data_IF_708545894960
#
_entry.id   IF_708545894960
#
_cell.length_a   1.000
_cell.length_b   1.000
_cell.length_c   1.000
_cell.angle_alpha   90.00
_cell.angle_beta   90.00
_cell.angle_gamma   90.00
#
_symmetry.space_group_name_H-M   'P 1'
#
loop_
_entity.id
_entity.type
_entity.pdbx_description
1 polymer ?
#
# COMPACT_ATOMS: atom_id res chain seq x y z
N UNK A 1 -5.53 3.17 -10.00
CA UNK A 1 -7.03 3.41 -9.32
C UNK A 1 -7.64 3.85 -8.23
N UNK A 2 -8.17 4.62 -7.89
CA UNK A 2 -8.78 5.31 -6.71
C UNK A 2 -9.83 4.63 -6.17
N UNK A 3 -10.04 4.43 -4.64
CA UNK A 3 -10.70 3.20 -4.24
C UNK A 3 -11.86 4.51 -3.28
N UNK A 4 -11.43 5.99 -3.33
CA UNK A 4 -12.04 7.29 -2.98
C UNK A 4 -12.05 7.89 -3.55
N UNK A 5 -13.13 9.52 -3.58
CA UNK A 5 -12.43 10.66 -3.38
C UNK A 5 -11.93 11.19 -2.03
N UNK A 6 -10.52 11.60 -2.12
CA UNK A 6 -10.12 12.01 -0.77
C UNK A 6 -9.59 10.83 -0.07
N UNK A 7 -9.36 11.06 1.03
CA UNK A 7 -8.78 9.66 2.30
C UNK A 7 -9.11 10.44 3.93
N UNK A 8 -9.46 9.61 4.63
CA UNK A 8 -9.59 9.73 5.66
C UNK A 8 -8.53 9.32 6.93
N UNK A 9 -7.35 9.01 5.76
CA UNK A 9 -6.10 8.34 6.51
C UNK A 9 -5.28 9.84 6.89
N UNK A 10 -5.10 10.58 6.63
CA UNK A 10 -4.09 11.90 6.67
C UNK A 10 -3.32 11.36 7.11
N UNK A 11 -2.63 10.96 6.22
CA UNK A 11 -1.30 10.42 6.02
C UNK A 11 -0.24 11.86 5.78
N UNK A 12 0.96 12.75 6.65
CA UNK A 12 1.83 13.54 6.00
C UNK A 12 2.42 13.83 5.34
N UNK A 13 2.65 12.69 4.55
CA UNK A 13 3.51 13.03 3.26
C UNK A 13 2.54 12.52 2.33
N UNK A 14 0.54 12.88 2.14
CA UNK A 14 0.00 12.49 1.02
C UNK A 14 -1.07 13.64 1.03
N UNK A 15 -1.15 13.91 -0.34
CA UNK A 15 -1.93 15.49 -0.87
C UNK A 15 -3.59 14.97 -1.02
N UNK A 16 -3.62 13.73 -0.94
CA UNK A 16 -5.09 12.96 -1.05
C UNK A 16 -5.56 13.10 0.62
N UNK A 17 -4.43 12.65 1.72
CA UNK A 17 -4.68 12.85 3.04
C UNK A 17 -5.38 14.75 3.10
N UNK A 18 -4.50 15.41 2.73
CA UNK A 18 -4.37 17.23 3.18
C UNK A 18 -6.01 17.27 2.36
N UNK A 19 -6.67 16.87 1.40
CA UNK A 19 -7.89 17.14 0.72
C UNK A 19 -9.13 16.49 1.60
N UNK A 20 -8.64 16.30 2.06
CA UNK A 20 -10.36 15.17 2.93
C UNK A 20 -10.50 14.29 2.34
N UNK A 21 -12.14 13.66 3.32
CA UNK A 21 -12.60 12.86 2.45
C UNK A 21 -14.14 13.07 1.92
N UNK A 22 -14.50 12.76 0.66
CA UNK A 22 -15.58 13.16 0.30
C UNK A 22 -16.46 12.25 0.37
N UNK A 23 -16.43 10.84 -0.67
CA UNK A 23 -16.94 9.50 -0.75
C UNK A 23 -16.48 8.43 -0.90
N UNK A 24 -17.43 7.29 -0.98
CA UNK A 24 -16.56 6.02 -1.36
C UNK A 24 -16.85 6.38 -2.89
N UNK A 25 -16.28 5.29 -3.44
CA UNK A 25 -16.39 4.98 -4.87
C UNK A 25 -17.26 3.91 -5.41
N UNK A 26 -18.47 3.31 -5.74
CA UNK A 26 -18.87 2.35 -6.14
C UNK A 26 -17.80 1.37 -6.95
N UNK A 27 -18.29 0.38 -6.83
CA UNK A 27 -17.14 -0.93 -7.83
C UNK A 27 -17.27 -0.41 -9.43
N UNK A 28 -18.94 -0.12 -10.04
CA UNK A 28 -18.82 0.70 -11.25
C UNK A 28 -17.61 1.70 -11.16
N UNK A 29 -17.93 2.58 -10.36
CA UNK A 29 -17.14 4.11 -10.33
C UNK A 29 -15.45 3.55 -10.39
N UNK A 30 -15.14 2.50 -9.85
CA UNK A 30 -13.59 2.09 -9.57
C UNK A 30 -13.20 1.75 -10.89
N UNK A 31 -14.32 0.82 -11.73
CA UNK A 31 -13.80 0.15 -12.78
C UNK A 31 -13.84 0.76 -13.81
N UNK A 32 -14.82 2.04 -13.81
CA UNK A 32 -15.12 3.18 -15.05
C UNK A 32 -13.30 3.56 -15.58
N UNK A 33 -12.73 3.95 -14.21
CA UNK A 33 -11.49 4.85 -14.03
C UNK A 33 -11.10 4.16 -15.33
N UNK A 34 -10.58 2.66 -15.38
CA UNK A 34 -10.06 1.58 -16.49
C UNK A 34 -10.38 1.98 -17.30
N UNK A 35 -11.95 1.55 -17.69
CA UNK A 35 -12.77 1.96 -18.78
C UNK A 35 -12.75 3.11 -19.65
N UNK A 36 -12.74 3.90 -18.94
CA UNK A 36 -12.36 5.11 -19.86
C UNK A 36 -11.45 5.79 -20.79
N UNK A 37 -10.37 5.33 -20.39
CA UNK A 37 -8.60 5.01 -20.92
C UNK A 37 -8.62 4.64 -22.30
N UNK A 38 -8.36 6.01 -23.19
CA UNK A 38 -8.34 5.49 -24.45
C UNK A 38 -7.54 3.75 -24.94
N UNK A 39 -6.11 3.88 -23.87
CA UNK A 39 -5.55 2.34 -23.97
C UNK A 39 -5.70 1.32 -23.48
N UNK A 40 -7.21 1.55 -22.65
CA UNK A 40 -7.28 0.06 -21.78
C UNK A 40 -7.23 -1.06 -22.34
N UNK A 41 -6.98 -1.48 -23.66
CA UNK A 41 -6.65 -2.64 -24.03
C UNK A 41 -5.32 -3.31 -24.34
N UNK A 42 -4.53 -1.95 -23.97
CA UNK A 42 -3.33 -2.37 -24.00
C UNK A 42 -2.48 -2.36 -22.06
N UNK A 43 -3.54 -2.27 -20.88
CA UNK A 43 -3.39 -2.24 -19.32
C UNK A 43 -2.95 -3.66 -19.62
N UNK A 44 -1.70 -3.94 -18.51
CA UNK A 44 -0.79 -5.06 -18.59
C UNK A 44 -1.39 -5.56 -17.06
N UNK A 45 -1.74 -4.42 -16.18
CA UNK A 45 -1.98 -4.53 -14.77
C UNK A 45 -2.40 -3.12 -14.31
N UNK A 46 -3.04 -3.33 -12.94
CA UNK A 46 -4.14 -2.79 -12.15
C UNK A 46 -3.50 -2.55 -10.57
N UNK A 47 -2.99 -1.11 -10.60
CA UNK A 47 -2.81 -1.04 -8.67
C UNK A 47 -3.65 -0.41 -8.43
N UNK A 48 -3.86 -0.21 -7.14
CA UNK A 48 -4.82 0.52 -6.19
C UNK A 48 -4.11 1.22 -5.41
N UNK A 49 -3.46 2.54 -5.74
CA UNK A 49 -2.85 3.11 -5.16
C UNK A 49 -2.79 4.81 -5.34
N UNK A 50 -4.03 5.08 -6.02
CA UNK A 50 -5.15 6.29 -6.38
C UNK A 50 -5.65 6.81 -4.87
N UNK A 51 -6.42 7.64 -5.22
CA UNK A 51 -7.13 8.20 -3.66
C UNK A 51 -7.56 7.33 -3.22
N UNK A 52 -7.60 7.52 -1.86
CA UNK A 52 -8.49 6.82 -0.56
C UNK A 52 -7.57 5.63 -0.09
N UNK A 53 -8.24 5.23 0.84
CA UNK A 53 -7.64 3.64 1.31
C UNK A 53 -8.60 2.36 1.32
N UNK A 54 -8.33 1.54 -0.06
CA UNK A 54 -9.44 0.50 -0.41
C UNK A 54 -9.60 -0.29 0.56
N UNK A 55 -9.22 -0.76 1.70
CA UNK A 55 -9.94 -0.93 3.18
C UNK A 55 -10.89 -0.57 3.65
N UNK A 56 -10.91 0.90 3.71
CA UNK A 56 -11.76 1.95 3.94
C UNK A 56 -13.50 1.69 3.67
N UNK A 57 -13.42 1.23 2.64
CA UNK A 57 -14.01 1.03 1.06
C UNK A 57 -13.95 -0.60 0.64
N UNK A 58 -13.75 -1.78 1.53
CA UNK A 58 -13.21 -3.19 0.96
C UNK A 58 -14.94 -3.64 0.26
N UNK A 59 -15.88 -2.98 0.51
CA UNK A 59 -16.82 -4.16 -0.06
C UNK A 59 -16.95 -3.91 -1.53
N UNK A 60 -16.95 -2.51 -1.61
CA UNK A 60 -17.02 -1.77 -3.67
C UNK A 60 -15.66 -2.21 -4.11
N UNK A 61 -14.53 -2.12 -2.87
CA UNK A 61 -13.56 -2.69 -3.78
C UNK A 61 -12.84 -4.19 -4.02
N UNK A 62 -13.86 -5.22 -2.82
CA UNK A 62 -13.97 -6.56 -3.85
C UNK A 62 -14.67 -6.64 -4.73
N UNK A 63 -15.88 -6.33 -4.80
CA UNK A 63 -16.40 -6.05 -6.26
C UNK A 63 -16.07 -5.43 -7.53
N UNK A 64 -15.20 -4.88 -7.17
CA UNK A 64 -14.36 -4.07 -8.49
C UNK A 64 -12.88 -5.10 -9.07
N UNK A 65 -12.72 -6.09 -7.83
CA UNK A 65 -11.41 -7.05 -8.17
C UNK A 65 -11.99 -8.38 -8.84
N UNK A 66 -13.18 -8.42 -8.23
CA UNK A 66 -13.85 -9.62 -8.61
C UNK A 66 -13.90 -9.46 -10.18
N UNK A 67 -14.89 -8.32 -10.53
CA UNK A 67 -14.90 -7.60 -11.88
C UNK A 67 -13.61 -8.20 -12.97
N UNK A 68 -12.73 -7.76 -12.21
CA UNK A 68 -10.80 -7.78 -13.03
C UNK A 68 -11.18 -9.35 -13.33
N UNK A 69 -10.82 -9.85 -12.20
CA UNK A 69 -10.67 -11.46 -12.25
C UNK A 69 -11.54 -12.65 -12.52
N UNK A 70 -13.07 -12.30 -12.65
CA UNK A 70 -14.07 -13.20 -12.77
C UNK A 70 -14.11 -13.17 -14.65
N UNK A 71 -14.16 -14.91 -14.95
CA UNK A 71 -14.32 -15.08 -16.26
C UNK A 71 -14.86 -14.52 -16.94
N UNK A 72 -16.60 -14.02 -16.13
CA UNK A 72 -17.43 -13.52 -16.86
C UNK A 72 -17.04 -11.57 -17.41
N UNK A 73 -15.90 -11.31 -16.64
CA UNK A 73 -15.73 -9.48 -16.69
C UNK A 73 -14.55 -9.81 -17.36
N UNK A 74 -13.30 -9.16 -16.72
CA UNK A 74 -11.57 -9.12 -17.42
C UNK A 74 -11.44 -10.09 -17.48
N UNK A 75 -11.50 -11.21 -17.00
CA UNK A 75 -10.53 -12.22 -16.67
C UNK A 75 -9.18 -12.03 -16.45
N UNK A 76 -8.88 -11.05 -15.61
CA UNK A 76 -7.18 -10.59 -15.47
C UNK A 76 -6.63 -11.65 -14.31
N UNK A 77 -5.65 -12.26 -14.39
CA UNK A 77 -4.84 -12.91 -13.44
C UNK A 77 -4.98 -11.84 -11.82
N UNK A 78 -5.20 -12.46 -10.85
CA UNK A 78 -4.93 -11.48 -9.48
C UNK A 78 -3.84 -10.94 -9.72
N UNK A 79 -2.63 -11.94 -10.03
CA UNK A 79 -1.66 -11.76 -10.06
C UNK A 79 -0.94 -10.28 -10.46
N UNK A 80 -1.82 -9.90 -11.39
CA UNK A 80 -1.79 -8.54 -11.92
C UNK A 80 -2.29 -7.22 -11.30
N UNK A 81 -2.84 -7.32 -10.36
CA UNK A 81 -3.54 -6.44 -9.86
C UNK A 81 -3.43 -6.50 -8.00
N UNK A 82 -2.73 -5.20 -7.68
CA UNK A 82 -2.24 -4.50 -6.31
C UNK A 82 -3.14 -4.42 -5.56
N UNK A 83 -3.16 -4.16 -4.03
CA UNK A 83 -4.33 -3.58 -3.48
C UNK A 83 -3.14 -3.10 -2.30
N UNK A 84 -2.89 -1.58 -2.22
CA UNK A 84 -1.98 -0.98 -1.38
C UNK A 84 -2.94 -0.45 -0.22
N UNK A 85 -2.47 -0.39 0.62
CA UNK A 85 -3.19 -0.25 2.27
C UNK A 85 -2.34 0.21 3.36
N UNK A 86 -2.59 1.34 4.35
CA UNK A 86 -2.25 1.42 5.51
C UNK A 86 -2.07 0.12 6.52
N UNK A 87 -3.54 -0.39 6.39
CA UNK A 87 -3.08 -1.44 6.69
C UNK A 87 -4.64 -1.18 8.12
N UNK A 88 -5.68 -1.50 7.55
CA UNK A 88 -6.94 -1.63 8.71
C UNK A 88 -7.02 -2.83 9.01
N UNK A 89 -7.37 -3.54 10.22
CA UNK A 89 -7.10 -4.51 10.63
C UNK A 89 -8.41 -5.41 10.39
N UNK A 90 -9.64 -5.18 10.33
CA UNK A 90 -10.76 -6.06 10.09
C UNK A 90 -10.59 -6.12 8.49
N UNK A 91 -10.47 -5.06 7.63
CA UNK A 91 -10.29 -4.89 6.53
C UNK A 91 -8.82 -5.70 6.32
N UNK A 92 -8.47 -5.83 6.47
CA UNK A 92 -7.18 -6.81 5.75
C UNK A 92 -7.13 -7.83 5.93
N UNK A 93 -7.93 -8.45 7.26
CA UNK A 93 -7.79 -10.07 7.53
C UNK A 93 -8.80 -10.85 6.09
N UNK A 94 -10.37 -9.55 6.01
CA UNK A 94 -10.79 -10.28 5.02
C UNK A 94 -10.32 -10.20 4.07
N UNK A 95 -9.97 -9.18 3.19
CA UNK A 95 -8.96 -9.16 2.14
C UNK A 95 -8.15 -10.40 1.61
N UNK A 96 -7.32 -10.88 2.95
CA UNK A 96 -6.35 -11.59 2.77
C UNK A 96 -7.43 -13.39 2.57
N UNK A 97 -8.36 -13.08 3.02
CA UNK A 97 -9.04 -14.33 3.47
C UNK A 97 -10.10 -14.45 1.98
N UNK A 98 -10.17 -13.32 1.42
CA UNK A 98 -11.47 -13.46 0.06
C UNK A 98 -10.90 -13.38 -0.97
N UNK A 99 -9.23 -12.54 -1.29
CA UNK A 99 -8.88 -12.50 -2.27
C UNK A 99 -7.83 -12.89 -2.33
N UNK A 100 -7.32 -13.39 -3.95
CA UNK A 100 -5.94 -13.91 -3.90
C UNK A 100 -4.62 -12.80 -5.18
N UNK A 101 -5.21 -11.34 -4.88
CA UNK A 101 -4.63 -10.43 -5.60
C UNK A 101 -3.52 -10.04 -4.75
N UNK A 102 -2.45 -9.45 -5.86
CA UNK A 102 -0.81 -8.86 -4.45
C UNK A 102 -1.55 -7.41 -3.49
N UNK A 103 -0.80 -8.18 -2.27
CA UNK A 103 -0.70 -6.92 -1.35
C UNK A 103 0.07 -6.12 -1.03
N UNK A 104 0.20 -5.11 -1.04
CA UNK A 104 1.08 -4.23 -0.69
C UNK A 104 0.83 -3.17 0.53
N UNK A 105 1.97 -3.37 1.77
CA UNK A 105 1.50 -2.44 3.18
C UNK A 105 1.86 -1.50 2.93
N UNK A 106 1.73 -0.08 3.13
CA UNK A 106 2.21 1.21 3.40
C UNK A 106 3.03 0.82 4.89
N UNK A 107 4.19 0.62 4.75
CA UNK A 107 4.90 1.12 5.91
C UNK A 107 5.79 2.14 6.79
N UNK A 108 6.63 2.26 5.49
CA UNK A 108 7.19 3.79 5.83
C UNK A 108 8.10 4.48 7.03
N UNK A 109 7.83 3.62 8.32
CA UNK A 109 8.57 3.55 9.09
C UNK A 109 8.75 2.13 9.57
N UNK A 110 9.79 1.21 10.53
CA UNK A 110 9.83 0.40 11.03
C UNK A 110 9.47 0.68 12.75
N UNK A 111 9.42 2.23 13.24
CA UNK A 111 9.21 1.71 14.27
C UNK A 111 8.20 2.84 14.25
N UNK A 112 7.23 2.03 15.51
CA UNK A 112 5.85 2.76 15.60
C UNK A 112 5.38 4.01 16.16
N UNK A 113 6.49 4.91 16.86
CA UNK A 113 6.31 6.14 17.28
C UNK A 113 6.25 6.74 16.38
N UNK A 114 7.56 7.31 14.99
CA UNK A 114 7.66 7.79 14.04
C UNK A 114 6.73 7.04 13.03
N UNK A 115 5.80 6.19 12.56
CA UNK A 115 4.98 5.23 11.70
C UNK A 115 3.87 6.30 12.28
N UNK A 116 3.11 7.05 13.48
CA UNK A 116 2.47 7.19 14.02
C UNK A 116 2.51 8.48 13.75
N UNK A 117 3.46 9.53 13.40
CA UNK A 117 3.57 10.57 13.26
C UNK A 117 3.29 10.77 11.30
N UNK A 118 3.91 9.77 10.93
CA UNK A 118 3.48 10.03 9.58
C UNK A 118 2.44 9.49 8.76
N UNK A 119 1.63 8.54 9.41
CA UNK A 119 0.37 7.73 9.19
C UNK A 119 -0.27 7.50 10.79
N UNK A 120 -1.24 8.60 10.61
CA UNK A 120 -2.37 8.30 12.23
C UNK A 120 -2.54 6.82 12.69
N UNK A 121 -3.14 6.04 11.28
CA UNK A 121 -3.48 5.09 11.08
C UNK A 121 -2.80 3.79 11.91
N UNK A 122 -1.69 4.03 12.39
CA UNK A 122 -0.86 3.09 13.33
C UNK A 122 -1.34 3.34 15.05
N UNK A 123 -1.90 4.15 15.11
CA UNK A 123 -2.03 4.10 16.69
C UNK A 123 -3.80 3.25 16.74
N UNK A 124 -4.22 3.04 15.24
CA UNK A 124 -5.37 1.99 15.52
C UNK A 124 -4.91 0.60 15.21
N UNK A 125 -4.31 0.29 14.37
CA UNK A 125 -3.48 -0.64 14.44
C UNK A 125 -1.87 -0.81 13.81
N UNK A 126 -1.21 -1.31 14.96
CA UNK A 126 0.70 -1.39 15.22
C UNK A 126 0.95 -2.02 13.93
N UNK A 127 1.99 -1.34 13.02
CA UNK A 127 2.69 -2.25 12.38
C UNK A 127 3.34 -3.59 12.89
N UNK A 128 3.73 -4.07 14.09
CA UNK A 128 4.32 -5.04 14.30
C UNK A 128 3.01 -6.01 14.45
N UNK A 129 1.57 -5.70 15.26
CA UNK A 129 0.72 -6.38 14.98
C UNK A 129 0.39 -6.84 13.44
N UNK A 130 0.23 -5.98 13.02
CA UNK A 130 0.15 -6.22 11.41
C UNK A 130 1.44 -6.99 10.80
N UNK A 131 2.48 -7.14 10.99
CA UNK A 131 3.51 -7.91 10.68
C UNK A 131 3.75 -9.50 11.33
N UNK A 132 2.72 -9.29 12.91
CA UNK A 132 2.40 -10.72 13.25
C UNK A 132 1.18 -11.41 12.85
N UNK A 133 0.00 -10.67 12.20
CA UNK A 133 -0.82 -11.12 11.87
C UNK A 133 -0.52 -11.85 10.24
N UNK A 134 0.19 -10.91 9.87
CA UNK A 134 0.38 -11.52 8.75
C UNK A 134 1.59 -12.89 8.29
N UNK A 135 2.19 -13.43 9.46
CA UNK A 135 3.18 -14.54 9.74
C UNK A 135 1.88 -15.64 9.85
N UNK A 136 0.97 -15.55 9.95
CA UNK A 136 -0.40 -16.53 10.10
C UNK A 136 -1.00 -17.02 8.83
N UNK A 137 -0.44 -16.35 7.84
CA UNK A 137 -0.74 -16.58 6.45
C UNK A 137 -0.24 -16.99 5.08
N UNK A 138 -0.33 -17.90 4.31
CA UNK A 138 -0.22 -18.15 3.25
C UNK A 138 0.04 -17.60 1.85
N UNK A 139 1.03 -16.92 1.73
CA UNK A 139 0.60 -15.25 0.15
C UNK A 139 1.56 -16.33 -1.03
N UNK A 140 1.69 -18.02 -0.79
CA UNK A 140 2.34 -18.25 -1.80
C UNK A 140 1.26 -18.15 -3.81
N UNK A 141 -0.14 -18.19 -3.08
CA UNK A 141 -1.05 -17.76 -4.21
C UNK A 141 -0.50 -16.23 -5.15
N UNK A 142 -0.62 -15.46 -4.26
CA UNK A 142 0.37 -14.33 -4.88
C UNK A 142 1.33 -13.95 -5.34
N UNK A 143 1.69 -13.24 -5.87
CA UNK A 143 3.34 -13.06 -6.42
C UNK A 143 4.09 -12.83 -5.89
N UNK A 144 3.52 -11.88 -4.55
CA UNK A 144 4.87 -11.80 -3.05
C UNK A 144 4.34 -10.28 -2.53
N UNK A 145 3.88 -10.55 -0.94
CA UNK A 145 3.73 -9.93 -0.16
C UNK A 145 4.84 -8.90 -0.06
N UNK A 146 4.10 -7.64 -0.39
CA UNK A 146 5.37 -6.25 -0.70
C UNK A 146 4.60 -5.50 0.76
N UNK A 147 6.18 -4.49 0.82
CA UNK A 147 5.70 -3.59 1.68
C UNK A 147 6.20 -2.71 1.02
N UNK A 148 5.60 -1.17 1.50
CA UNK A 148 5.86 0.28 0.39
C UNK A 148 6.59 1.25 1.65
N UNK A 149 7.95 1.53 1.32
CA UNK A 149 8.91 2.43 2.15
C UNK A 149 9.40 3.59 1.43
N UNK A 150 8.68 4.99 1.53
CA UNK A 150 9.03 6.38 1.06
C UNK A 150 10.32 6.41 2.20
N UNK A 151 11.39 6.45 1.20
CA UNK A 151 12.75 6.95 1.82
C UNK A 151 12.66 8.86 1.67
N UNK A 152 12.64 8.93 3.25
CA UNK A 152 12.60 10.27 3.40
C UNK A 152 14.42 10.87 3.88
N UNK A 153 15.10 11.75 3.50
CA UNK A 153 15.82 12.66 4.01
C UNK A 153 16.30 12.74 5.54
N UNK A 154 17.45 12.09 6.34
CA UNK A 154 17.50 12.34 7.63
C UNK A 154 16.17 12.00 8.77
N UNK A 155 15.30 11.38 8.46
CA UNK A 155 14.51 10.77 8.93
C UNK A 155 13.98 9.24 9.03
N UNK A 156 14.33 8.23 8.04
CA UNK A 156 13.98 7.16 8.27
C UNK A 156 15.12 6.75 7.22
N UNK A 157 16.36 6.96 6.63
CA UNK A 157 17.25 7.09 5.77
C UNK A 157 18.53 6.30 5.66
N UNK A 158 18.72 5.91 7.38
CA UNK A 158 19.91 5.91 7.89
C UNK A 158 19.86 3.95 8.02
N UNK A 159 21.29 3.01 7.92
CA UNK A 159 21.60 2.15 8.69
C UNK A 159 20.72 1.21 9.67
N UNK A 160 20.20 2.44 10.62
CA UNK A 160 19.61 2.03 12.13
C UNK A 160 17.94 1.40 11.56
N UNK A 161 17.71 2.26 10.39
CA UNK A 161 16.24 2.14 9.87
C UNK A 161 16.21 0.33 9.08
N UNK A 162 17.41 -0.25 8.61
CA UNK A 162 17.33 -0.92 7.31
C UNK A 162 17.52 -1.97 8.19
N UNK A 163 17.98 -2.31 9.73
CA UNK A 163 18.26 -3.03 10.66
C UNK A 163 17.24 -3.21 10.98
N UNK A 164 16.34 -2.44 11.78
CA UNK A 164 14.83 -2.33 12.59
C UNK A 164 14.08 -3.01 11.38
N UNK A 165 13.96 -2.64 10.08
CA UNK A 165 13.03 -3.39 9.08
C UNK A 165 13.57 -4.64 8.66
N UNK A 166 14.90 -5.17 8.94
CA UNK A 166 14.73 -6.80 8.77
C UNK A 166 14.76 -7.22 10.01
N UNK A 167 15.02 -6.51 11.42
CA UNK A 167 14.51 -7.22 12.67
C UNK A 167 12.74 -7.18 12.70
N UNK A 168 11.67 -6.04 11.82
CA UNK A 168 10.49 -6.64 11.86
C UNK A 168 9.66 -7.35 10.82
N UNK A 169 10.59 -7.50 9.66
CA UNK A 169 9.98 -7.84 8.45
C UNK A 169 11.02 -9.67 8.68
N UNK A 170 11.87 -10.23 9.61
CA UNK A 170 12.07 -11.33 9.85
C UNK A 170 10.86 -12.81 9.87
N UNK A 171 11.39 -13.29 9.23
CA UNK A 171 10.14 -15.09 8.79
C UNK A 171 9.15 -14.66 7.92
N UNK A 172 8.90 -13.54 7.13
CA UNK A 172 8.18 -13.13 5.66
C UNK A 172 8.47 -13.06 4.73
N UNK A 173 8.55 -14.32 3.91
CA UNK A 173 8.38 -13.91 2.27
C UNK A 173 7.93 -12.71 1.91
N UNK A 174 8.79 -11.70 1.65
CA UNK A 174 7.97 -10.22 1.30
C UNK A 174 9.22 -9.52 0.31
N UNK A 175 8.79 -8.53 -0.08
CA UNK A 175 9.40 -7.46 -0.75
C UNK A 175 9.46 -6.34 -0.07
N UNK A 176 10.64 -5.53 -0.16
CA UNK A 176 10.24 -3.79 0.45
C UNK A 176 10.24 -2.96 -1.18
N UNK A 177 9.92 -2.19 -1.52
CA UNK A 177 9.47 -1.24 -2.50
C UNK A 177 10.09 0.04 -1.48
N UNK A 178 11.36 0.68 -2.08
CA UNK A 178 11.94 2.01 -1.51
C UNK A 178 11.39 2.61 -2.84
N UNK A 179 10.59 3.29 -2.49
CA UNK A 179 9.87 4.70 -3.07
C UNK A 179 10.84 6.27 -2.67
N UNK A 180 10.83 7.01 -4.00
CA UNK A 180 11.34 8.15 -4.64
C UNK A 180 10.38 9.26 -3.29
N UNK A 181 10.48 9.90 -2.25
CA UNK A 181 9.96 11.15 -2.02
C UNK A 181 9.70 12.02 -3.57
N UNK A 182 8.62 12.63 -3.67
CA UNK A 182 8.81 13.66 -4.44
C UNK A 182 7.74 14.50 -3.31
N UNK A 183 8.66 16.47 -3.00
CA UNK A 183 8.37 17.20 -2.19
C UNK A 183 6.62 17.61 -2.80
N UNK A 184 6.21 17.77 -1.71
CA UNK A 184 4.83 18.47 -1.53
C UNK A 184 4.23 19.75 -0.88
N UNK A 185 3.20 20.64 -1.55
CA UNK A 185 3.28 22.01 -0.89
C UNK A 185 2.91 21.28 0.94
N UNK A 186 3.43 22.45 1.58
CA UNK A 186 3.24 22.30 2.72
C UNK A 186 3.09 21.38 3.59
N UNK A 187 4.33 20.17 3.31
CA UNK A 187 4.62 19.30 3.73
C UNK A 187 6.57 19.15 4.16
N UNK A 188 6.80 19.49 5.20
CA UNK A 188 8.20 19.84 5.41
C UNK A 188 9.19 18.47 5.36
N UNK A 189 9.17 17.73 4.65
CA UNK A 189 9.84 16.18 4.50
C UNK A 189 10.54 16.26 3.21
N UNK A 190 11.47 16.05 2.88
CA UNK A 190 12.74 16.08 1.54
C UNK A 190 12.78 14.33 1.62
N UNK A 191 13.16 13.88 0.23
CA UNK A 191 13.32 13.14 -0.10
C UNK A 191 14.76 12.76 0.22
N UNK A 192 15.24 10.92 0.21
CA UNK A 192 16.37 10.83 0.34
C UNK A 192 17.40 10.83 -0.99
N UNK A 193 18.43 11.46 -0.67
CA UNK A 193 19.53 10.78 -2.17
C UNK A 193 19.71 9.67 -2.75
N UNK A 194 21.07 9.44 -3.45
CA UNK A 194 20.79 7.92 -3.78
C UNK A 194 21.48 6.95 -3.61
N UNK A 195 22.60 7.60 -2.24
CA UNK A 195 23.74 7.20 -1.50
C UNK A 195 22.54 6.34 -0.46
N UNK A 196 21.65 7.13 0.24
CA UNK A 196 20.67 6.58 1.27
C UNK A 196 20.22 5.15 0.33
N UNK A 197 19.56 5.19 -0.57
CA UNK A 197 18.90 4.27 -1.25
C UNK A 197 19.99 3.02 -1.52
N UNK A 198 21.21 3.28 -1.83
CA UNK A 198 22.53 2.12 -1.71
C UNK A 198 22.43 1.47 -0.49
N UNK A 199 22.58 2.48 0.60
CA UNK A 199 22.50 1.74 2.01
C UNK A 199 21.53 0.95 2.18
N UNK A 200 20.29 1.31 2.15
CA UNK A 200 19.48 0.74 2.13
C UNK A 200 19.17 -0.95 1.47
N UNK A 201 19.49 -0.53 0.72
CA UNK A 201 19.48 -1.99 -1.11
C UNK A 201 20.75 -3.08 0.30
N UNK A 202 21.76 -2.51 0.46
CA UNK A 202 22.84 -3.49 0.68
C UNK A 202 22.40 -4.33 1.90
N UNK A 203 21.12 -4.28 3.01
CA UNK A 203 20.93 -5.21 3.49
C UNK A 203 20.35 -6.21 3.41
N UNK A 204 19.35 -6.43 1.82
CA UNK A 204 18.77 -7.23 1.15
C UNK A 204 19.24 -8.78 1.03
N UNK A 205 20.15 -8.99 1.81
CA UNK A 205 20.75 -10.97 1.80
C UNK A 205 19.98 -11.38 3.52
#
# INVERSE_FOLDING_TARGET
VSSQVGCKMNCKFCMTGKQGYTANLTASQIINQIHSLPERDKLTNVVMMGMGEPLDNLDEVLKALELLTANYGYAWSPKRITLSTVGLRKGLQRFIEENDCHLAISLHSPLTAQRSELMPAERAYSITEMVELLKNYDFSKQRRLSFEYIVFKGLNDSQVYAKELLKLLRGLDCRVNLIRFHAIPGVDLEGADTVSYTHLRAHET
#
